data_IF_587578529223
#
_entry.id   IF_587578529223
#
_cell.length_a   1.000
_cell.length_b   1.000
_cell.length_c   1.000
_cell.angle_alpha   90.00
_cell.angle_beta   90.00
_cell.angle_gamma   90.00
#
_symmetry.space_group_name_H-M   'P 1'
#
loop_
_entity.id
_entity.type
_entity.pdbx_description
1 polymer ?
#
# COMPACT_ATOMS: atom_id res chain seq x y z
N UNK A 1 -1.14 33.02 -0.97
CA UNK A 1 -1.34 31.33 -0.06
C UNK A 1 -0.74 30.26 -1.67
N UNK A 2 0.36 29.91 -1.81
CA UNK A 2 0.86 29.06 -2.38
C UNK A 2 0.22 27.69 -2.15
N UNK A 3 -0.64 27.05 -3.13
CA UNK A 3 -1.04 25.76 -2.93
C UNK A 3 -0.55 24.35 -2.64
N UNK A 4 -0.56 23.62 -1.60
CA UNK A 4 0.07 22.64 -0.98
C UNK A 4 0.67 21.78 -2.59
N UNK A 5 1.65 21.15 -3.00
CA UNK A 5 1.79 20.10 -3.63
C UNK A 5 1.28 19.14 -3.47
N UNK A 6 0.78 18.92 -2.65
CA UNK A 6 0.05 18.03 -1.77
C UNK A 6 -1.32 17.70 -2.39
N UNK A 7 -1.85 16.44 -2.62
CA UNK A 7 -3.31 15.90 -2.52
C UNK A 7 -3.88 15.98 -1.37
N UNK A 8 -5.24 16.73 -1.52
CA UNK A 8 -6.06 17.43 -0.45
C UNK A 8 -6.93 16.25 -1.07
N UNK A 9 -7.52 15.83 0.36
CA UNK A 9 -8.76 14.69 0.46
C UNK A 9 -10.58 15.35 0.47
N UNK A 10 -10.22 16.58 0.41
CA UNK A 10 -11.66 17.42 0.55
C UNK A 10 -12.15 17.05 -1.10
N UNK A 11 -13.71 18.16 -1.15
CA UNK A 11 -14.44 17.73 -2.22
C UNK A 11 -13.32 18.35 -3.57
N UNK A 12 -12.40 19.58 -3.62
CA UNK A 12 -12.07 20.65 -4.24
C UNK A 12 -10.81 19.47 -4.73
N UNK A 13 -9.96 19.01 -4.07
CA UNK A 13 -8.92 17.85 -4.21
C UNK A 13 -9.26 16.29 -4.82
N UNK A 14 -10.33 15.96 -4.14
CA UNK A 14 -10.83 14.93 -5.03
C UNK A 14 -11.59 15.00 -6.66
N UNK A 15 -11.81 15.97 -6.25
CA UNK A 15 -12.05 16.80 -7.97
C UNK A 15 -10.59 16.65 -8.77
N UNK A 16 -9.60 17.58 -8.44
CA UNK A 16 -8.33 17.60 -9.14
C UNK A 16 -7.73 16.41 -9.27
N UNK A 17 -7.99 15.54 -8.31
CA UNK A 17 -7.15 13.90 -8.39
C UNK A 17 -8.00 13.60 -9.86
N UNK A 18 -9.54 13.51 -9.58
CA UNK A 18 -10.19 13.31 -10.97
C UNK A 18 -9.85 13.59 -11.98
N UNK A 19 -9.33 14.95 -12.06
CA UNK A 19 -9.20 15.32 -13.52
C UNK A 19 -7.43 15.00 -13.85
N UNK A 20 -6.90 15.38 -12.39
CA UNK A 20 -5.38 15.10 -13.62
C UNK A 20 -5.07 13.55 -12.98
N UNK A 21 -5.74 12.59 -12.62
CA UNK A 21 -5.31 11.41 -12.15
C UNK A 21 -3.91 11.39 -11.09
N UNK A 22 -3.56 12.16 -10.71
CA UNK A 22 -2.45 11.91 -9.78
C UNK A 22 -2.63 12.31 -8.51
N UNK A 23 -2.47 11.47 -7.76
CA UNK A 23 -2.32 11.80 -6.13
C UNK A 23 -1.02 11.60 -5.44
N UNK A 24 -0.71 12.10 -4.57
CA UNK A 24 0.38 13.17 -3.97
C UNK A 24 0.18 13.11 -2.15
N UNK A 25 0.91 12.03 -1.43
CA UNK A 25 0.84 12.37 -0.20
C UNK A 25 2.59 12.46 0.45
N UNK A 26 2.71 13.39 0.91
CA UNK A 26 3.49 14.00 1.79
C UNK A 26 3.74 12.54 3.23
N UNK A 27 4.75 11.90 3.08
CA UNK A 27 4.96 10.71 4.39
C UNK A 27 6.26 10.67 4.57
N UNK A 28 7.05 12.06 4.64
CA UNK A 28 8.66 12.04 4.76
C UNK A 28 9.19 12.39 6.31
N UNK A 29 7.68 12.89 7.27
CA UNK A 29 7.74 12.78 8.74
C UNK A 29 6.94 11.80 9.78
N UNK A 30 6.29 10.61 8.58
CA UNK A 30 6.25 9.10 9.60
C UNK A 30 4.30 9.45 10.07
N UNK A 31 3.77 10.67 9.39
CA UNK A 31 2.14 10.87 9.96
C UNK A 31 2.17 12.14 8.85
N UNK A 32 0.20 11.79 8.99
CA UNK A 32 -0.69 12.70 7.97
C UNK A 32 -1.80 13.11 8.63
N UNK A 33 -1.36 14.15 9.13
CA UNK A 33 -2.75 14.82 10.27
C UNK A 33 -4.02 15.25 9.35
N UNK A 34 -5.36 14.42 9.93
CA UNK A 34 -6.49 14.56 8.71
C UNK A 34 -6.68 16.19 8.25
N UNK A 35 -6.15 16.91 9.47
CA UNK A 35 -6.21 18.57 9.03
C UNK A 35 -5.52 18.91 7.92
N UNK A 36 -4.32 18.47 7.27
CA UNK A 36 -3.37 18.94 6.21
C UNK A 36 -3.70 18.70 5.50
N UNK A 37 -4.62 17.22 5.20
CA UNK A 37 -4.98 16.89 3.93
C UNK A 37 -7.02 17.06 3.65
N UNK A 38 -7.37 17.94 4.65
CA UNK A 38 -8.60 17.93 4.60
C UNK A 38 -9.76 17.05 4.64
N UNK A 39 -9.46 15.98 5.00
CA UNK A 39 -10.31 14.77 5.38
C UNK A 39 -10.83 14.60 6.90
N UNK A 40 -12.21 14.32 6.92
CA UNK A 40 -13.22 14.20 7.77
C UNK A 40 -14.01 13.35 8.12
N UNK A 41 -14.09 12.41 7.46
CA UNK A 41 -14.74 11.63 6.78
C UNK A 41 -15.13 10.48 7.80
N UNK A 42 -16.23 10.28 7.95
CA UNK A 42 -16.81 9.08 8.88
C UNK A 42 -16.00 8.09 9.03
N UNK A 43 -15.79 7.12 8.08
CA UNK A 43 -14.65 6.18 7.91
C UNK A 43 -14.00 5.82 6.96
N UNK A 44 -13.06 5.15 6.03
CA UNK A 44 -12.35 4.70 5.35
C UNK A 44 -13.05 5.77 3.97
N UNK A 45 -12.40 6.46 3.11
CA UNK A 45 -12.26 7.02 1.73
C UNK A 45 -11.48 5.64 0.41
N UNK A 46 -12.46 5.44 -0.70
CA UNK A 46 -12.38 4.97 -1.54
C UNK A 46 -12.18 6.13 -2.65
N UNK A 47 -10.82 5.94 -3.30
CA UNK A 47 -10.41 7.06 -4.59
C UNK A 47 -10.12 6.08 -5.46
N UNK A 48 -11.11 6.58 -6.89
CA UNK A 48 -11.06 6.17 -8.00
C UNK A 48 -12.45 4.86 -8.24
N UNK A 49 -11.74 3.90 -9.23
CA UNK A 49 -12.84 3.13 -10.12
C UNK A 49 -12.02 1.95 -10.22
N UNK A 50 -12.71 0.62 -10.20
CA UNK A 50 -11.36 -0.63 -10.52
C UNK A 50 -11.63 -0.74 -12.09
N UNK A 51 -12.64 0.29 -12.96
CA UNK A 51 -12.70 0.44 -14.40
C UNK A 51 -12.65 1.78 -14.81
N UNK A 52 -11.78 2.40 -14.24
CA UNK A 52 -11.16 3.32 -14.94
C UNK A 52 -9.93 3.54 -15.40
N UNK A 53 -9.51 4.19 -15.97
CA UNK A 53 -7.76 4.82 -16.22
C UNK A 53 -6.84 4.51 -15.16
N UNK A 54 -5.27 3.77 -14.72
CA UNK A 54 -4.97 4.32 -13.94
C UNK A 54 -4.40 5.78 -13.58
N UNK A 55 -4.35 5.97 -12.47
CA UNK A 55 -3.96 7.19 -11.82
C UNK A 55 -2.25 6.93 -11.40
N UNK A 56 -1.72 7.92 -11.21
CA UNK A 56 -0.33 8.27 -10.65
C UNK A 56 -0.42 7.95 -9.05
N UNK A 57 -0.03 7.18 -8.67
CA UNK A 57 0.46 7.26 -6.62
C UNK A 57 1.56 7.68 -6.68
N UNK A 58 2.16 8.75 -5.53
CA UNK A 58 2.81 9.25 -5.75
C UNK A 58 3.76 9.67 -4.36
N UNK A 59 3.79 8.74 -3.72
CA UNK A 59 4.70 8.58 -1.76
C UNK A 59 5.62 9.29 -1.72
N UNK A 60 6.07 10.33 -1.55
CA UNK A 60 7.42 11.23 -0.80
C UNK A 60 7.74 10.46 0.31
N UNK A 61 8.11 9.46 0.77
CA UNK A 61 8.61 8.61 1.86
C UNK A 61 10.09 9.66 2.76
N UNK A 62 10.09 9.05 3.68
CA UNK A 62 11.89 9.86 4.76
C UNK A 62 13.04 10.19 3.51
N UNK A 63 13.19 8.82 2.77
CA UNK A 63 14.42 8.90 1.75
C UNK A 63 14.25 9.36 0.20
N UNK A 64 12.76 8.68 -0.12
CA UNK A 64 12.93 9.16 -1.67
C UNK A 64 11.33 9.00 -1.67
N UNK A 65 11.41 9.22 -3.27
CA UNK A 65 10.07 9.51 -4.01
C UNK A 65 9.82 7.83 -3.85
N UNK A 66 8.41 6.93 -3.88
CA UNK A 66 7.77 6.14 -4.72
C UNK A 66 7.07 6.66 -5.69
N UNK A 67 6.81 6.02 -6.84
CA UNK A 67 5.87 6.50 -7.86
C UNK A 67 5.24 5.27 -8.61
N UNK A 68 3.75 4.82 -8.74
CA UNK A 68 3.36 3.70 -8.21
C UNK A 68 1.92 4.07 -9.91
N UNK A 69 1.44 2.82 -10.18
CA UNK A 69 0.12 3.09 -10.75
C UNK A 69 -1.19 2.53 -10.60
N UNK A 70 -2.06 2.53 -9.95
CA UNK A 70 -3.00 2.21 -9.34
C UNK A 70 -4.61 2.80 -9.70
N UNK A 71 -5.44 1.91 -9.94
CA UNK A 71 -6.88 2.50 -10.41
C UNK A 71 -7.53 2.80 -9.05
N UNK A 72 -7.48 2.47 -8.18
CA UNK A 72 -8.07 2.74 -6.64
C UNK A 72 -6.99 2.50 -5.45
N UNK A 73 -7.37 3.17 -4.56
CA UNK A 73 -6.44 3.50 -3.30
C UNK A 73 -8.03 3.64 -2.33
N UNK A 74 -7.73 3.00 -1.22
CA UNK A 74 -8.23 3.33 0.37
C UNK A 74 -7.61 3.86 1.19
N UNK A 75 -8.30 4.80 1.90
CA UNK A 75 -7.41 5.49 3.18
C UNK A 75 -7.92 5.43 4.12
N UNK A 76 -7.56 4.71 5.15
CA UNK A 76 -7.68 5.19 6.79
C UNK A 76 -7.34 5.79 7.36
N UNK A 77 -8.13 6.23 8.23
CA UNK A 77 -7.95 7.48 9.73
C UNK A 77 -7.96 6.59 10.76
N UNK A 78 -6.87 7.27 11.82
CA UNK A 78 -6.94 6.75 13.61
C UNK A 78 -7.60 8.00 14.15
N UNK A 79 -8.91 8.12 14.20
CA UNK A 79 -9.70 9.65 14.59
C UNK A 79 -9.19 9.90 15.71
N UNK A 80 -8.83 9.37 16.62
CA UNK A 80 -8.15 9.20 18.20
C UNK A 80 -6.72 10.40 18.24
N UNK A 81 -6.15 9.58 17.40
CA UNK A 81 -4.34 10.74 17.07
C UNK A 81 -5.30 11.23 15.76
N UNK A 82 -6.28 11.84 15.03
CA UNK A 82 -5.96 12.99 13.74
C UNK A 82 -5.27 13.03 12.84
N UNK A 83 -5.11 11.13 12.41
CA UNK A 83 -4.13 11.04 11.67
C UNK A 83 -4.36 10.02 10.93
N UNK A 84 -4.24 9.81 9.27
CA UNK A 84 -4.07 8.99 8.57
C UNK A 84 -3.18 7.63 9.09
N UNK A 85 -4.42 6.52 8.55
CA UNK A 85 -3.39 5.29 9.24
C UNK A 85 -3.39 4.31 8.18
N UNK A 86 -3.66 4.02 7.34
CA UNK A 86 -2.76 3.14 6.22
C UNK A 86 -3.69 3.88 4.42
N UNK A 87 -2.78 3.61 3.94
CA UNK A 87 -3.22 3.34 2.55
C UNK A 87 -2.61 2.10 1.64
N UNK A 88 -4.03 1.68 1.32
CA UNK A 88 -4.44 0.40 0.73
C UNK A 88 -4.90 0.52 -0.98
N UNK A 89 -3.76 0.10 -1.74
CA UNK A 89 -3.70 0.39 -3.07
C UNK A 89 -4.05 -1.06 -3.68
N UNK A 90 -4.58 -1.24 -5.06
CA UNK A 90 -4.57 -2.38 -5.66
C UNK A 90 -4.27 -2.38 -7.21
N UNK A 91 -3.36 -3.44 -7.31
CA UNK A 91 -2.80 -3.73 -8.89
C UNK A 91 -3.54 -5.39 -9.29
N UNK A 92 -3.66 -5.03 -10.72
CA UNK A 92 -3.74 -6.46 -11.09
C UNK A 92 -2.91 -6.87 -12.17
N UNK A 93 -2.84 -7.74 -12.31
CA UNK A 93 -1.78 -8.42 -13.36
C UNK A 93 -2.47 -10.03 -14.24
N UNK A 94 -1.93 -10.17 -15.27
CA UNK A 94 -2.85 -11.56 -16.22
C UNK A 94 -2.17 -12.44 -15.67
N UNK A 95 -1.29 -12.89 -15.59
CA UNK A 95 -0.29 -13.94 -15.27
C UNK A 95 -0.07 -14.22 -13.57
N UNK A 96 0.21 -15.45 -13.21
CA UNK A 96 0.53 -15.78 -11.86
C UNK A 96 2.17 -15.66 -12.11
N UNK A 97 2.65 -15.90 -13.36
CA UNK A 97 4.15 -15.23 -13.45
C UNK A 97 4.51 -14.10 -13.05
N UNK A 98 3.55 -12.71 -13.51
CA UNK A 98 3.39 -11.72 -13.48
C UNK A 98 3.58 -11.87 -12.37
N UNK A 99 2.89 -11.75 -11.46
CA UNK A 99 2.70 -11.66 -9.88
C UNK A 99 3.77 -12.01 -8.95
N UNK A 100 4.17 -13.31 -9.52
CA UNK A 100 5.75 -13.97 -9.40
C UNK A 100 6.85 -12.58 -9.26
N UNK A 101 6.61 -12.25 -10.72
CA UNK A 101 7.82 -11.13 -10.98
C UNK A 101 7.88 -9.76 -10.07
N UNK A 102 6.14 -9.58 -9.87
CA UNK A 102 5.86 -8.06 -9.50
C UNK A 102 6.87 -8.27 -7.60
N UNK A 103 6.06 -9.77 -7.35
CA UNK A 103 6.55 -9.45 -5.74
C UNK A 103 7.74 -9.53 -5.21
N UNK A 104 8.54 -10.57 -6.59
CA UNK A 104 10.02 -10.73 -6.32
C UNK A 104 10.73 -8.99 -6.82
N UNK A 105 10.28 -8.36 -7.33
CA UNK A 105 10.68 -6.88 -7.43
C UNK A 105 10.43 -6.19 -6.39
N UNK A 106 9.22 -6.94 -5.92
CA UNK A 106 9.11 -5.81 -3.69
C UNK A 106 10.26 -6.46 -3.41
N UNK A 107 11.38 -7.60 -3.26
CA UNK A 107 12.15 -7.50 -2.61
C UNK A 107 12.87 -6.41 -2.50
N UNK A 108 13.86 -5.71 -3.92
CA UNK A 108 14.67 -4.27 -4.16
C UNK A 108 13.91 -3.50 -3.54
N UNK A 109 12.71 -3.16 -4.39
CA UNK A 109 11.88 -1.97 -4.24
C UNK A 109 11.50 -1.68 -2.88
N UNK A 110 10.70 -2.75 -2.12
CA UNK A 110 9.66 -2.72 -0.81
C UNK A 110 10.70 -2.97 0.19
N UNK A 111 11.69 -3.86 0.17
CA UNK A 111 12.41 -4.47 1.09
C UNK A 111 11.94 -5.82 1.48
N UNK A 112 10.98 -6.29 0.91
CA UNK A 112 10.41 -7.77 1.24
C UNK A 112 11.44 -8.72 1.90
N UNK A 113 11.04 -9.45 2.59
CA UNK A 113 11.86 -10.44 3.17
C UNK A 113 11.92 -11.78 2.08
N UNK A 114 13.08 -12.13 1.39
CA UNK A 114 13.50 -12.96 0.31
C UNK A 114 12.38 -14.65 0.82
N UNK A 115 12.90 -14.65 2.04
CA UNK A 115 12.75 -16.30 2.14
C UNK A 115 11.36 -16.35 2.28
N UNK A 116 10.77 -15.24 2.57
CA UNK A 116 8.89 -15.12 2.66
C UNK A 116 8.38 -15.37 1.18
N UNK A 117 9.41 -14.64 0.37
CA UNK A 117 9.14 -14.35 -1.02
C UNK A 117 9.24 -15.45 -1.76
N UNK A 118 10.37 -16.06 -1.26
CA UNK A 118 10.53 -17.75 -1.85
C UNK A 118 9.59 -18.79 -1.67
N UNK A 119 9.39 -18.79 -0.19
CA UNK A 119 8.29 -19.75 0.41
C UNK A 119 6.85 -19.90 -0.67
N UNK A 120 6.71 -18.39 -1.03
CA UNK A 120 5.14 -18.36 -1.29
C UNK A 120 5.72 -18.62 -2.65
N UNK A 121 6.37 -18.04 -3.53
CA UNK A 121 6.73 -18.69 -4.82
C UNK A 121 6.92 -20.57 -5.28
N UNK A 122 7.45 -21.49 -4.42
CA UNK A 122 7.07 -22.28 -4.22
C UNK A 122 5.96 -22.80 -3.99
N UNK A 123 5.42 -22.02 -2.92
CA UNK A 123 3.77 -23.10 -2.47
C UNK A 123 2.95 -22.40 -3.85
N UNK A 124 3.06 -21.50 -4.17
CA UNK A 124 2.20 -21.10 -5.56
C UNK A 124 2.09 -21.94 -6.73
N UNK A 125 3.86 -22.06 -6.96
CA UNK A 125 4.63 -22.88 -8.13
C UNK A 125 4.04 -24.56 -8.16
N UNK A 126 4.10 -25.28 -6.81
CA UNK A 126 3.06 -26.05 -6.57
C UNK A 126 1.85 -26.60 -7.22
N UNK A 127 1.22 -25.06 -6.53
CA UNK A 127 -0.15 -25.09 -6.21
C UNK A 127 -1.19 -23.96 -7.11
N UNK A 128 -0.28 -24.38 -8.49
CA UNK A 128 -0.83 -23.31 -9.74
C UNK A 128 -2.07 -23.03 -9.85
N UNK A 129 -3.36 -24.04 -9.86
CA UNK A 129 -4.58 -23.89 -10.01
C UNK A 129 -5.22 -23.77 -8.87
N UNK A 130 -4.50 -23.86 -7.65
CA UNK A 130 -5.80 -23.88 -6.46
C UNK A 130 -5.75 -22.27 -5.80
N UNK A 131 -6.78 -21.76 -5.63
CA UNK A 131 -7.57 -20.36 -5.31
C UNK A 131 -7.03 -19.79 -4.12
N UNK A 132 -6.35 -18.84 -3.57
CA UNK A 132 -5.98 -18.67 -2.55
C UNK A 132 -5.77 -16.71 -2.45
N UNK A 133 -6.06 -16.59 -0.96
CA UNK A 133 -5.83 -15.30 -0.31
C UNK A 133 -4.56 -15.01 0.63
N UNK A 134 -3.45 -14.40 0.35
CA UNK A 134 -2.26 -14.73 1.27
C UNK A 134 -1.44 -13.51 1.24
N UNK A 135 -1.26 -12.85 2.51
CA UNK A 135 -0.16 -11.82 2.73
C UNK A 135 1.23 -12.28 2.35
N UNK A 136 2.00 -11.84 1.84
CA UNK A 136 3.00 -12.65 1.49
C UNK A 136 4.84 -11.98 2.09
N UNK A 137 4.58 -11.04 2.13
CA UNK A 137 5.35 -10.47 3.15
C UNK A 137 5.05 -8.64 3.07
N UNK A 138 5.72 -8.38 4.21
CA UNK A 138 5.74 -6.89 4.62
C UNK A 138 7.36 -6.73 4.64
N UNK A 139 7.47 -5.57 4.36
CA UNK A 139 9.30 -5.04 4.16
C UNK A 139 9.74 -3.14 4.34
N UNK A 140 10.75 -3.02 4.75
CA UNK A 140 10.86 -1.72 5.01
C UNK A 140 11.38 -1.32 3.45
N UNK A 141 11.05 -0.27 2.47
CA UNK A 141 11.63 -0.12 1.29
C UNK A 141 12.37 0.84 2.04
N UNK A 142 13.89 1.03 0.41
CA UNK A 142 14.56 2.34 0.37
C UNK A 142 14.30 3.20 0.22
N UNK A 143 12.86 3.70 0.12
CA UNK A 143 12.25 5.21 0.45
C UNK A 143 11.95 5.39 1.64
N UNK A 144 12.12 4.45 3.06
CA UNK A 144 12.04 4.36 3.83
C UNK A 144 10.21 3.40 4.16
N UNK A 145 9.52 3.85 3.39
CA UNK A 145 7.76 3.05 3.83
C UNK A 145 7.88 1.56 3.92
N UNK A 146 7.26 1.00 4.87
CA UNK A 146 6.82 0.10 4.98
C UNK A 146 5.66 -0.26 4.10
N UNK A 147 5.67 -1.46 3.83
CA UNK A 147 5.17 -1.72 3.07
C UNK A 147 4.51 -3.04 2.85
N UNK A 148 3.49 -3.55 2.87
CA UNK A 148 2.84 -5.13 2.91
C UNK A 148 2.14 -5.59 1.52
N UNK A 149 2.33 -6.28 0.97
CA UNK A 149 1.74 -7.09 -0.26
C UNK A 149 0.70 -8.21 0.17
N UNK A 150 -0.31 -8.35 -0.20
CA UNK A 150 -1.19 -9.78 -0.10
C UNK A 150 -1.53 -9.84 -1.63
N UNK A 151 -1.56 -11.44 -1.86
CA UNK A 151 -1.95 -11.82 -3.05
C UNK A 151 -3.24 -12.26 -3.58
N UNK A 152 -3.97 -12.48 -4.01
CA UNK A 152 -5.23 -12.80 -4.55
C UNK A 152 -5.22 -13.42 -5.53
N UNK A 153 -5.34 -14.83 -5.85
CA UNK A 153 -5.46 -15.68 -7.18
C UNK A 153 -6.98 -16.58 -6.86
N UNK A 154 -7.57 -15.93 -7.95
CA UNK A 154 -8.91 -16.85 -8.77
C UNK A 154 -8.33 -17.56 -9.93
N UNK A 155 -8.82 -18.55 -10.08
CA UNK A 155 -8.74 -19.33 -11.43
C UNK A 155 -9.74 -18.12 -12.07
N UNK A 156 -9.26 -18.30 -13.92
CA UNK A 156 -9.66 -17.46 -14.95
C UNK A 156 -9.83 -16.12 -14.76
N UNK A 157 -9.55 -15.51 -13.51
CA UNK A 157 -9.28 -14.07 -13.34
C UNK A 157 -7.39 -13.28 -13.37
N UNK A 158 -7.39 -12.17 -13.66
CA UNK A 158 -6.59 -11.36 -13.09
C UNK A 158 -6.04 -11.82 -11.39
N UNK A 159 -4.82 -11.62 -11.47
CA UNK A 159 -3.86 -11.95 -10.11
C UNK A 159 -4.53 -10.33 -9.58
N UNK A 160 -4.74 -10.47 -7.96
CA UNK A 160 -5.02 -8.59 -7.61
C UNK A 160 -3.65 -8.81 -6.24
N UNK A 161 -2.98 -7.71 -6.60
CA UNK A 161 -2.12 -7.66 -5.76
C UNK A 161 -2.44 -6.63 -4.56
N UNK A 162 -2.96 -6.48 -3.37
CA UNK A 162 -3.10 -5.51 -2.58
C UNK A 162 -1.66 -5.23 -1.86
N UNK A 163 -1.66 -4.18 -1.82
CA UNK A 163 -0.46 -3.15 -1.14
C UNK A 163 -0.85 -2.07 0.40
N UNK A 164 -0.31 -2.53 1.43
CA UNK A 164 -1.06 -1.67 2.26
C UNK A 164 0.83 -0.65 2.54
N UNK A 165 0.56 0.73 2.55
CA UNK A 165 1.23 1.58 3.04
C UNK A 165 1.41 1.53 4.91
N UNK A 166 2.06 1.41 5.67
CA UNK A 166 1.48 1.87 6.82
C UNK A 166 2.45 3.23 7.65
N UNK A 167 1.55 4.35 7.95
CA UNK A 167 1.94 5.77 8.45
C UNK A 167 1.78 5.87 9.52
N UNK A 168 1.71 5.20 10.05
CA UNK A 168 1.14 5.75 11.74
C UNK A 168 2.95 5.64 12.62
N UNK A 169 2.89 6.73 13.31
CA UNK A 169 4.59 6.67 14.08
C UNK A 169 4.81 5.50 14.69
N UNK A 170 3.30 4.44 15.08
CA UNK A 170 4.27 3.35 15.89
C UNK A 170 4.86 2.03 15.01
N UNK A 171 4.34 1.74 13.72
CA UNK A 171 5.08 0.79 12.97
C UNK A 171 6.09 1.53 12.51
N UNK A 172 6.66 2.97 12.89
CA UNK A 172 8.09 3.27 12.68
C UNK A 172 8.94 3.00 14.18
N UNK A 173 8.77 2.27 14.99
CA UNK A 173 9.34 1.73 16.31
C UNK A 173 10.45 0.97 16.05
N UNK A 174 11.64 1.25 16.51
CA UNK A 174 13.22 0.09 16.03
C UNK A 174 12.81 -0.69 15.69
N UNK A 175 12.43 -1.82 17.20
CA UNK A 175 11.69 -2.96 17.23
C UNK A 175 11.16 -3.55 16.15
N UNK A 176 10.00 -2.60 15.88
CA UNK A 176 9.43 -3.15 15.10
C UNK A 176 9.71 -3.46 13.64
N UNK A 177 10.48 -2.51 13.54
CA UNK A 177 11.64 -2.41 11.95
C UNK A 177 12.35 -3.11 12.07
N UNK A 178 13.16 -3.72 13.01
CA UNK A 178 14.05 -4.58 12.90
C UNK A 178 13.25 -5.99 12.86
N UNK A 179 11.68 -5.76 13.41
CA UNK A 179 11.27 -7.15 13.30
C UNK A 179 11.02 -7.58 11.62
N UNK A 180 10.16 -6.33 11.29
CA UNK A 180 9.93 -6.18 9.73
C UNK A 180 11.14 -6.85 8.60
N UNK A 181 12.45 -6.20 9.12
CA UNK A 181 13.76 -6.34 7.92
C UNK A 181 14.29 -8.34 8.29
N UNK A 182 13.67 -8.31 9.33
CA UNK A 182 14.26 -9.36 9.98
C UNK A 182 13.50 -10.99 9.13
N UNK A 183 12.09 -10.90 9.59
CA UNK A 183 10.89 -11.89 9.37
C UNK A 183 9.89 -11.55 8.25
N UNK A 184 9.76 -10.22 7.77
CA UNK A 184 9.11 -10.11 6.85
C UNK A 184 7.59 -9.57 7.60
N UNK A 185 7.83 -9.21 8.87
CA UNK A 185 6.20 -9.02 9.28
C UNK A 185 6.72 -8.73 10.80
N UNK A 186 5.72 -7.06 10.89
CA UNK A 186 5.40 -6.65 12.03
C UNK A 186 5.60 -6.99 13.60
N UNK A 187 5.85 -6.47 14.76
CA UNK A 187 5.43 -7.20 15.95
C UNK A 187 4.30 -7.24 16.91
N UNK A 188 3.66 -5.90 16.23
CA UNK A 188 1.97 -5.94 16.40
C UNK A 188 1.59 -6.75 15.20
N UNK A 189 0.56 -7.49 15.06
CA UNK A 189 -0.03 -7.64 13.83
C UNK A 189 -0.89 -6.21 13.59
N UNK A 190 -0.02 -5.60 12.07
CA UNK A 190 -0.64 -4.53 11.91
C UNK A 190 -2.40 -5.28 11.25
N UNK A 191 -3.31 -4.75 11.61
CA UNK A 191 -4.43 -5.22 11.72
C UNK A 191 -4.55 -5.85 9.90
N UNK A 192 -4.63 -6.79 9.70
CA UNK A 192 -5.70 -7.37 8.47
C UNK A 192 -6.93 -6.22 8.33
N UNK A 193 -7.02 -5.33 7.78
CA UNK A 193 -8.20 -4.57 7.35
C UNK A 193 -9.11 -5.82 7.16
N UNK A 194 -9.70 -5.91 8.50
CA UNK A 194 -10.98 -7.28 8.55
C UNK A 194 -12.50 -6.34 7.87
N UNK A 195 -11.86 -6.20 6.51
CA UNK A 195 -13.24 -5.72 6.45
C UNK A 195 -13.73 -7.09 5.85
N UNK A 196 -15.10 -6.91 6.40
CA UNK A 196 -16.38 -8.05 6.79
C UNK A 196 -17.36 -7.19 5.49
#
# INVERSE_FOLDING_TARGET
>A
MTASPYSRLDAEGLQQIADTRIIKFDLHSGTVRLADVGFDADDALAIGDPRAPEKLLVLDGPHCREVLRTRTLFITADRFAGTLDDIAFWRSVDTLDDAITEVRDGIDRFGYNKDNVEEWVKGVTKHRDDEYRQVVSTGVGRCGLITSVEVNYKKDRPVVLQYYVYIQAADYDPANLESIRTTGRALAQLPPTARK
#
